data_IF_727327011661
#
_entry.id   IF_727327011661
#
_cell.length_a   1.000
_cell.length_b   1.000
_cell.length_c   1.000
_cell.angle_alpha   90.00
_cell.angle_beta   90.00
_cell.angle_gamma   90.00
#
_symmetry.space_group_name_H-M   'P 1'
#
loop_
_entity.id
_entity.type
_entity.pdbx_description
1 polymer ?
#
# COMPACT_ATOMS: atom_id res chain seq x y z
N UNK A 1 -12.34 2.51 -64.91
CA UNK A 1 -11.31 3.52 -63.59
C UNK A 1 -11.81 3.89 -62.65
N UNK A 2 -12.69 4.73 -63.09
CA UNK A 2 -13.62 5.95 -62.25
C UNK A 2 -14.49 4.68 -60.93
N UNK A 3 -15.12 4.06 -61.79
CA UNK A 3 -15.99 3.30 -60.20
C UNK A 3 -15.06 2.20 -59.61
N UNK A 4 -14.01 1.84 -60.00
CA UNK A 4 -12.98 1.06 -59.43
C UNK A 4 -12.51 1.76 -58.19
N UNK A 5 -12.00 3.07 -58.49
CA UNK A 5 -10.85 3.42 -57.53
C UNK A 5 -12.35 4.30 -56.81
N UNK A 6 -13.76 4.84 -56.50
CA UNK A 6 -14.78 4.82 -55.88
C UNK A 6 -15.57 3.94 -55.19
N UNK A 7 -15.59 2.33 -55.37
CA UNK A 7 -15.40 1.30 -54.70
C UNK A 7 -14.35 1.32 -53.67
N UNK A 8 -13.08 1.27 -54.40
CA UNK A 8 -12.16 1.25 -53.27
C UNK A 8 -11.63 1.98 -52.65
N UNK A 9 -12.33 3.27 -52.71
CA UNK A 9 -12.02 4.31 -51.57
C UNK A 9 -13.58 4.50 -50.97
N UNK A 10 -14.99 4.24 -50.91
CA UNK A 10 -15.47 3.85 -49.99
C UNK A 10 -15.19 2.62 -49.22
N UNK A 11 -14.53 1.42 -49.85
CA UNK A 11 -14.25 0.08 -48.69
C UNK A 11 -13.24 0.70 -47.81
N UNK A 12 -12.10 1.74 -48.17
CA UNK A 12 -10.98 2.28 -47.21
C UNK A 12 -11.86 2.74 -46.14
N UNK A 13 -12.51 4.07 -46.65
CA UNK A 13 -13.50 4.30 -45.23
C UNK A 13 -13.72 3.82 -44.35
N UNK A 14 -14.95 2.43 -44.64
CA UNK A 14 -15.59 1.87 -44.57
C UNK A 14 -14.31 0.87 -43.29
N UNK A 15 -13.38 0.55 -44.09
CA UNK A 15 -12.49 0.48 -43.10
C UNK A 15 -12.00 0.87 -41.81
N UNK A 16 -11.36 2.05 -42.25
CA UNK A 16 -11.19 3.37 -41.22
C UNK A 16 -12.08 3.05 -39.93
N UNK A 17 -13.50 3.35 -40.25
CA UNK A 17 -14.50 3.71 -39.26
C UNK A 17 -14.63 2.51 -38.66
N UNK A 18 -14.31 0.83 -39.07
CA UNK A 18 -14.52 0.02 -38.79
C UNK A 18 -13.45 -0.27 -37.66
N UNK A 19 -12.23 0.25 -37.90
CA UNK A 19 -11.31 -0.02 -37.12
C UNK A 19 -11.36 0.66 -35.89
N UNK A 20 -11.57 2.40 -36.28
CA UNK A 20 -11.68 3.55 -34.96
C UNK A 20 -12.59 2.30 -33.77
N UNK A 21 -13.99 2.08 -34.69
CA UNK A 21 -15.65 1.53 -33.67
C UNK A 21 -15.07 0.39 -32.85
N UNK A 22 -13.80 -0.51 -33.55
CA UNK A 22 -13.28 -2.01 -32.79
C UNK A 22 -12.16 -1.31 -31.51
N UNK A 23 -11.49 -0.13 -32.08
CA UNK A 23 -10.67 0.22 -30.52
C UNK A 23 -11.45 0.83 -29.72
N UNK A 24 -12.22 2.17 -30.16
CA UNK A 24 -13.06 2.68 -29.03
C UNK A 24 -13.79 1.71 -28.12
N UNK A 25 -14.55 0.65 -28.53
CA UNK A 25 -15.23 -0.63 -27.95
C UNK A 25 -14.30 -0.82 -27.16
N UNK A 26 -12.92 -1.20 -27.59
CA UNK A 26 -11.85 -1.90 -26.36
C UNK A 26 -11.42 -0.65 -25.24
N UNK A 27 -11.18 0.46 -25.97
CA UNK A 27 -10.97 1.04 -24.09
C UNK A 27 -11.73 1.22 -23.55
N UNK A 28 -13.16 1.33 -23.61
CA UNK A 28 -14.63 1.40 -22.93
C UNK A 28 -14.65 0.06 -22.30
N UNK A 29 -14.38 -0.78 -22.68
CA UNK A 29 -14.47 -2.42 -22.25
C UNK A 29 -13.56 -1.95 -20.64
N UNK A 30 -11.91 -1.81 -21.44
CA UNK A 30 -10.35 -1.60 -20.39
C UNK A 30 -11.16 -0.70 -18.99
N UNK A 31 -11.70 0.52 -19.66
CA UNK A 31 -11.82 1.50 -18.85
C UNK A 31 -13.23 1.06 -17.69
N UNK A 32 -14.50 0.24 -17.94
CA UNK A 32 -15.68 0.12 -17.48
C UNK A 32 -14.64 -1.19 -16.29
N UNK A 33 -13.72 -2.08 -16.61
CA UNK A 33 -13.22 -3.05 -16.05
C UNK A 33 -12.11 -2.58 -14.73
N UNK A 34 -11.73 -0.93 -14.81
CA UNK A 34 -10.31 -0.50 -14.30
C UNK A 34 -11.44 -0.01 -13.41
N UNK A 35 -12.53 0.70 -13.55
CA UNK A 35 -12.57 2.04 -12.28
C UNK A 35 -14.26 1.76 -12.84
N UNK A 36 -15.41 1.63 -14.09
CA UNK A 36 -16.57 1.87 -14.18
C UNK A 36 -17.65 1.26 -13.31
N UNK A 37 -17.14 0.32 -12.76
CA UNK A 37 -18.03 -0.51 -11.52
C UNK A 37 -17.88 -0.70 -10.03
N UNK A 38 -18.83 -0.91 -9.33
CA UNK A 38 -18.53 -1.25 -7.94
C UNK A 38 -17.31 -2.39 -7.81
N UNK A 39 -17.35 -3.45 -8.51
CA UNK A 39 -16.57 -4.49 -8.43
C UNK A 39 -15.41 -4.71 -9.43
N UNK A 40 -15.21 -3.31 -10.17
CA UNK A 40 -13.93 -2.65 -10.89
C UNK A 40 -12.74 -3.48 -9.87
N UNK A 41 -11.44 -3.31 -10.39
CA UNK A 41 -10.11 -3.04 -9.63
C UNK A 41 -9.80 -2.58 -8.77
N UNK A 42 -10.52 -0.48 -9.11
CA UNK A 42 -9.97 0.34 -8.32
C UNK A 42 -10.48 0.09 -6.95
N UNK A 43 -12.00 -0.12 -7.72
CA UNK A 43 -13.14 -0.55 -6.09
C UNK A 43 -12.66 -1.08 -5.40
N UNK A 44 -12.35 -2.56 -5.52
CA UNK A 44 -11.57 -3.50 -5.11
C UNK A 44 -10.10 -2.92 -4.17
N UNK A 45 -9.54 -2.15 -4.77
CA UNK A 45 -7.76 -2.00 -4.49
C UNK A 45 -8.70 -0.39 -3.23
N UNK A 46 -9.90 0.13 -3.64
CA UNK A 46 -9.72 1.52 -2.88
C UNK A 46 -10.32 0.59 -1.42
N UNK A 47 -11.35 -0.83 -1.05
CA UNK A 47 -12.01 -1.74 -0.08
C UNK A 47 -10.79 -1.96 0.57
N UNK A 48 -9.71 -2.40 -0.33
CA UNK A 48 -8.31 -3.17 0.69
C UNK A 48 -7.33 -2.20 0.92
N UNK A 49 -7.16 -1.13 0.50
CA UNK A 49 -6.56 0.22 1.35
C UNK A 49 -6.99 0.75 2.11
N UNK A 50 -8.56 0.84 2.38
CA UNK A 50 -9.45 1.09 3.69
C UNK A 50 -9.37 0.08 4.44
N UNK A 51 -9.38 -0.69 4.17
CA UNK A 51 -9.24 -2.19 5.25
C UNK A 51 -8.16 -1.89 5.92
N UNK A 52 -6.88 -2.15 5.25
CA UNK A 52 -5.57 -1.76 5.69
C UNK A 52 -5.47 -0.50 6.59
N UNK A 53 -5.72 0.67 6.30
CA UNK A 53 -5.91 2.17 6.83
C UNK A 53 -6.86 1.66 8.40
N UNK A 54 -7.74 0.57 8.38
CA UNK A 54 -8.69 0.63 9.52
C UNK A 54 -8.03 -0.29 10.28
N UNK A 55 -7.25 -1.58 9.74
CA UNK A 55 -6.67 -2.58 10.89
C UNK A 55 -5.18 -2.00 11.33
N UNK A 56 -4.61 -1.09 10.35
CA UNK A 56 -3.61 -0.42 10.72
C UNK A 56 -2.89 0.97 11.49
N UNK A 57 -4.24 1.84 11.87
CA UNK A 57 -4.59 3.01 12.35
C UNK A 57 -4.36 3.03 13.46
N UNK A 58 -3.84 1.66 14.66
CA UNK A 58 -4.10 1.71 15.52
C UNK A 58 -2.47 1.72 16.35
N UNK A 59 -1.12 1.32 15.06
CA UNK A 59 -0.26 1.20 15.12
C UNK A 59 0.71 1.62 15.64
N UNK A 60 0.73 3.06 15.51
CA UNK A 60 1.18 4.47 15.78
C UNK A 60 1.09 4.74 17.30
N UNK A 61 0.02 4.62 17.67
CA UNK A 61 -0.17 4.76 19.39
C UNK A 61 0.16 3.46 19.92
N UNK A 62 0.11 2.61 19.39
CA UNK A 62 0.69 1.03 19.93
C UNK A 62 2.26 1.18 20.34
N UNK A 63 2.66 1.58 19.09
CA UNK A 63 4.37 1.35 18.84
C UNK A 63 4.74 2.37 20.19
N UNK A 64 4.19 3.70 20.13
CA UNK A 64 4.02 4.86 20.80
C UNK A 64 4.72 4.30 22.25
N UNK A 65 3.81 3.96 22.53
CA UNK A 65 3.24 2.87 24.00
C UNK A 65 4.44 1.88 24.09
N UNK A 66 4.69 1.02 23.15
CA UNK A 66 5.71 0.15 23.77
C UNK A 66 7.21 0.66 23.47
N UNK A 67 7.40 1.76 22.49
CA UNK A 67 8.84 2.23 23.08
C UNK A 67 8.73 2.61 24.10
N UNK A 68 7.52 3.34 25.12
CA UNK A 68 7.51 4.00 25.89
C UNK A 68 8.31 3.06 27.19
N UNK A 69 7.40 2.45 27.16
CA UNK A 69 7.55 1.00 28.51
C UNK A 69 8.81 0.49 28.34
N UNK A 70 9.08 0.26 26.71
CA UNK A 70 10.50 -0.49 26.79
C UNK A 70 11.83 0.69 27.09
N UNK A 71 11.69 1.54 26.95
CA UNK A 71 12.71 2.95 27.65
C UNK A 71 12.06 2.70 29.17
N UNK A 72 11.32 2.55 30.06
CA UNK A 72 11.15 2.48 31.50
C UNK A 72 11.71 1.48 31.70
N UNK A 73 11.46 0.23 30.93
CA UNK A 73 12.39 -1.22 31.73
C UNK A 73 13.85 -0.77 31.27
N UNK A 74 14.24 -0.21 30.58
CA UNK A 74 15.84 0.10 30.14
C UNK A 74 16.40 0.78 31.21
N UNK A 75 15.63 2.12 31.64
CA UNK A 75 15.68 3.04 32.78
C UNK A 75 15.88 2.09 33.96
N UNK A 76 14.62 0.95 34.46
CA UNK A 76 14.77 0.77 35.61
C UNK A 76 16.09 -0.73 35.57
N UNK A 77 16.37 -1.24 34.21
CA UNK A 77 17.65 -2.50 34.55
C UNK A 77 18.58 -2.14 34.76
N UNK A 78 19.04 -0.37 34.29
CA UNK A 78 20.20 0.51 34.69
C UNK A 78 20.18 0.60 36.06
N UNK A 79 19.42 1.06 36.92
CA UNK A 79 19.27 1.14 38.27
C UNK A 79 19.23 0.06 38.84
N UNK A 80 18.68 -1.59 38.84
CA UNK A 80 19.22 -2.23 39.06
C UNK A 80 21.16 -2.89 39.12
N UNK A 81 21.22 -2.86 37.74
CA UNK A 81 22.50 -2.73 37.39
C UNK A 81 23.71 -2.16 38.50
N UNK A 82 23.58 -0.76 38.62
CA UNK A 82 24.32 0.37 39.66
C UNK A 82 24.18 -0.06 41.21
N UNK A 83 23.18 -0.28 41.17
CA UNK A 83 22.87 -1.01 42.55
C UNK A 83 23.73 -2.38 43.11
N UNK A 84 23.51 -3.06 42.00
CA UNK A 84 24.33 -4.49 41.89
C UNK A 84 25.70 -3.85 42.42
N UNK A 85 26.21 -3.10 41.49
CA UNK A 85 27.77 -2.83 41.33
C UNK A 85 28.17 -2.34 42.81
N UNK A 86 27.21 -1.23 43.53
CA UNK A 86 27.27 -1.11 44.64
C UNK A 86 27.43 -1.64 45.53
N UNK A 87 26.30 -2.87 45.27
CA UNK A 87 26.52 -3.79 46.79
C UNK A 87 27.50 -4.77 46.40
N UNK A 88 27.88 -5.24 45.49
CA UNK A 88 29.13 -5.48 45.27
C UNK A 88 30.36 -4.99 45.39
N UNK A 89 30.69 -3.83 45.49
CA UNK A 89 31.96 -2.86 46.15
C UNK A 89 31.69 -2.60 47.79
N UNK A 90 30.73 -2.67 48.07
CA UNK A 90 30.09 -2.74 50.02
C UNK A 90 30.79 -4.03 50.40
N UNK A 91 30.49 -5.17 50.16
CA UNK A 91 29.93 -6.34 50.10
C UNK A 91 32.12 -6.93 50.34
N UNK A 92 32.46 -6.21 49.21
CA UNK A 92 33.99 -6.91 49.09
C UNK A 92 34.54 -5.76 49.89
N UNK A 93 34.39 -4.55 50.32
CA UNK A 93 34.78 -3.82 51.65
C UNK A 93 34.49 -4.21 52.56
N UNK A 94 33.85 -5.02 52.90
CA UNK A 94 33.56 -5.75 54.23
C UNK A 94 34.45 -6.91 54.66
N UNK A 95 34.96 -7.56 54.12
CA UNK A 95 35.76 -8.71 53.60
C UNK A 95 37.28 -8.31 54.29
N UNK A 96 37.67 -7.49 53.85
CA UNK A 96 39.07 -6.66 54.25
C UNK A 96 39.48 -5.90 55.64
#
# INVERSE_FOLDING_TARGET
MSLLLMVITILAVLLLVYVLVHYLRGIIKLLTSIGGSGSSYLAKLRLGLRAIETETGHLPVQVTKLNGALTEVAGGLKVVDEQLEESINAAVKQKV
#
